data_IF_210797934210
#
_entry.id   IF_210797934210
#
_cell.length_a   1.000
_cell.length_b   1.000
_cell.length_c   1.000
_cell.angle_alpha   90.00
_cell.angle_beta   90.00
_cell.angle_gamma   90.00
#
_symmetry.space_group_name_H-M   'P 1'
#
loop_
_entity.id
_entity.type
_entity.pdbx_description
1 polymer ?
#
# COMPACT_ATOMS: atom_id res chain seq x y z
N UNK A 1 21.40 -6.10 -25.29
CA UNK A 1 19.77 -5.46 -24.78
C UNK A 1 19.50 -7.03 -23.59
N UNK A 2 19.94 -7.91 -25.08
CA UNK A 2 19.26 -9.51 -24.40
C UNK A 2 20.19 -10.18 -23.96
N UNK A 3 21.34 -9.81 -23.78
CA UNK A 3 22.62 -10.44 -22.66
C UNK A 3 22.81 -10.42 -21.66
N UNK A 4 21.80 -9.06 -21.15
CA UNK A 4 21.44 -8.21 -19.79
C UNK A 4 20.49 -8.88 -19.21
N UNK A 5 19.46 -9.07 -20.05
CA UNK A 5 17.84 -9.29 -19.79
C UNK A 5 18.03 -10.82 -19.63
N UNK A 6 19.35 -11.83 -20.12
CA UNK A 6 19.26 -12.95 -20.02
C UNK A 6 20.20 -13.28 -18.42
N UNK A 7 21.06 -12.77 -18.51
CA UNK A 7 21.75 -12.51 -16.75
C UNK A 7 20.53 -12.32 -16.24
N UNK A 8 20.10 -11.47 -16.10
CA UNK A 8 18.55 -10.88 -14.99
C UNK A 8 17.71 -12.03 -14.78
N UNK A 9 17.72 -12.98 -15.84
CA UNK A 9 16.70 -14.02 -15.46
C UNK A 9 17.54 -15.16 -15.26
N UNK A 10 18.85 -15.32 -14.61
CA UNK A 10 19.60 -16.57 -14.60
C UNK A 10 19.06 -17.12 -13.49
N UNK A 11 19.03 -18.40 -12.91
CA UNK A 11 18.90 -18.91 -11.35
C UNK A 11 20.00 -18.21 -10.57
N UNK A 12 20.66 -18.20 -10.76
CA UNK A 12 21.83 -17.88 -9.54
C UNK A 12 21.52 -16.40 -9.04
N UNK A 13 20.82 -15.24 -9.96
CA UNK A 13 20.71 -14.13 -9.79
C UNK A 13 19.30 -13.77 -9.02
N UNK A 14 18.28 -14.60 -9.56
CA UNK A 14 17.38 -14.74 -9.10
C UNK A 14 17.18 -15.60 -7.40
N UNK A 15 18.08 -16.22 -7.16
CA UNK A 15 18.08 -16.42 -5.69
C UNK A 15 19.05 -15.80 -5.29
N UNK A 16 20.10 -15.14 -5.79
CA UNK A 16 20.97 -14.46 -4.45
C UNK A 16 20.09 -12.93 -4.30
N UNK A 17 19.37 -12.38 -4.79
CA UNK A 17 18.10 -11.28 -5.04
C UNK A 17 16.97 -11.85 -4.38
N UNK A 18 16.70 -13.26 -4.15
CA UNK A 18 15.98 -14.04 -2.84
C UNK A 18 15.99 -14.05 -1.35
N UNK A 19 17.37 -14.37 -1.85
CA UNK A 19 18.33 -14.80 -0.35
C UNK A 19 18.54 -13.40 0.38
N UNK A 20 18.78 -12.44 -0.39
CA UNK A 20 18.83 -11.24 0.47
C UNK A 20 17.49 -11.14 0.60
N UNK A 21 16.86 -10.61 -0.24
CA UNK A 21 15.30 -10.58 0.37
C UNK A 21 14.51 -10.80 1.83
N UNK A 22 14.50 -12.45 1.74
CA UNK A 22 14.69 -13.39 2.40
C UNK A 22 15.65 -13.30 4.03
N UNK A 23 17.29 -12.32 4.16
CA UNK A 23 17.44 -12.84 5.04
C UNK A 23 17.48 -11.37 5.61
N UNK A 24 17.29 -10.21 4.76
CA UNK A 24 17.21 -8.81 5.44
C UNK A 24 15.97 -8.54 5.93
N UNK A 25 14.89 -9.00 5.15
CA UNK A 25 13.30 -9.09 5.56
C UNK A 25 13.17 -9.79 7.20
N UNK A 26 13.84 -10.81 7.12
CA UNK A 26 13.96 -11.59 8.73
C UNK A 26 14.14 -10.90 9.39
N UNK A 27 15.71 -10.51 9.29
CA UNK A 27 16.38 -9.63 9.98
C UNK A 27 15.44 -7.99 10.85
N UNK A 28 14.63 -7.15 9.43
CA UNK A 28 13.75 -6.15 9.54
C UNK A 28 13.19 -7.09 10.51
N UNK A 29 12.22 -7.77 10.22
CA UNK A 29 11.10 -8.54 11.21
C UNK A 29 11.65 -8.94 12.60
N UNK A 30 12.73 -9.34 12.65
CA UNK A 30 13.42 -9.37 14.31
C UNK A 30 13.43 -8.10 15.12
N UNK A 31 14.33 -7.14 14.22
CA UNK A 31 14.34 -5.36 14.99
C UNK A 31 12.74 -4.71 15.31
N UNK A 32 11.93 -5.68 13.86
CA UNK A 32 10.00 -4.63 14.57
C UNK A 32 10.02 -5.69 15.60
N UNK A 33 10.06 -7.02 15.88
CA UNK A 33 9.34 -7.42 17.11
C UNK A 33 10.13 -7.05 18.15
N UNK A 34 11.52 -6.78 18.49
CA UNK A 34 12.13 -6.49 19.66
C UNK A 34 11.89 -4.61 19.52
N UNK A 35 11.40 -4.23 18.81
CA UNK A 35 11.12 -2.85 18.94
C UNK A 35 9.29 -2.73 19.59
N UNK A 36 8.51 -3.63 19.61
CA UNK A 36 7.16 -3.53 20.53
C UNK A 36 7.33 -3.64 21.95
N UNK A 37 8.43 -3.92 22.56
CA UNK A 37 9.12 -3.35 24.20
C UNK A 37 8.68 -1.88 24.14
N UNK A 38 8.95 -1.28 22.81
CA UNK A 38 9.10 0.30 23.15
C UNK A 38 7.68 0.68 23.44
N UNK A 39 6.45 0.12 22.46
CA UNK A 39 5.15 0.09 22.22
C UNK A 39 4.03 0.86 22.93
N UNK A 40 4.45 0.49 24.71
CA UNK A 40 3.29 0.48 25.46
C UNK A 40 4.17 1.71 26.55
N UNK A 41 5.47 2.31 25.82
CA UNK A 41 5.99 3.57 26.59
C UNK A 41 6.14 4.82 25.68
N UNK A 42 6.50 4.30 24.43
CA UNK A 42 6.99 5.57 23.30
C UNK A 42 6.20 4.79 22.09
N UNK A 43 4.72 4.92 21.73
CA UNK A 43 3.99 4.47 20.65
C UNK A 43 4.42 5.75 19.57
N UNK A 44 4.86 6.84 19.24
CA UNK A 44 5.52 7.66 18.63
C UNK A 44 6.95 6.91 17.85
N UNK A 45 7.80 6.73 19.03
CA UNK A 45 9.25 6.27 18.91
C UNK A 45 8.96 4.37 17.80
N UNK A 46 8.43 4.27 18.71
CA UNK A 46 7.61 2.49 18.43
C UNK A 46 7.38 2.92 16.71
N UNK A 47 6.28 3.45 16.18
CA UNK A 47 5.91 3.90 15.05
C UNK A 47 6.92 4.39 13.94
N UNK A 48 7.76 5.26 14.36
CA UNK A 48 9.06 5.95 13.70
C UNK A 48 10.06 5.10 13.11
N UNK A 49 10.71 3.69 14.19
CA UNK A 49 11.34 2.72 13.79
C UNK A 49 10.81 2.06 13.07
N UNK A 50 9.37 1.82 13.18
CA UNK A 50 9.07 0.31 12.34
C UNK A 50 9.13 0.96 11.25
N UNK A 51 8.63 2.33 10.70
CA UNK A 51 8.71 2.95 9.24
C UNK A 51 10.13 3.42 8.67
N UNK A 52 11.01 3.40 9.42
CA UNK A 52 12.27 3.03 9.11
C UNK A 52 12.70 1.41 8.34
N UNK A 53 12.41 0.84 8.98
CA UNK A 53 12.58 -0.71 9.15
C UNK A 53 12.13 -0.53 7.54
N UNK A 54 10.25 -0.73 7.60
CA UNK A 54 9.72 -1.05 6.62
C UNK A 54 10.24 -0.42 5.41
N UNK A 55 10.97 0.89 5.60
CA UNK A 55 11.62 1.76 4.19
C UNK A 55 12.37 0.57 3.78
N UNK A 56 13.60 -0.65 4.38
CA UNK A 56 14.36 -1.33 3.96
C UNK A 56 13.55 -2.07 3.00
N UNK A 57 12.58 -2.79 3.07
CA UNK A 57 11.84 -4.08 2.63
C UNK A 57 11.19 -3.07 1.29
N UNK A 58 10.58 -2.05 1.48
CA UNK A 58 9.84 -1.33 0.62
C UNK A 58 11.02 -0.84 -0.63
N UNK A 59 12.03 -0.46 -0.31
CA UNK A 59 13.03 -0.45 -1.06
C UNK A 59 13.75 -1.60 -1.96
N UNK A 60 13.98 -2.38 -1.25
CA UNK A 60 14.07 -3.83 -2.17
C UNK A 60 13.04 -3.72 -3.14
N UNK A 61 11.67 -3.71 -2.94
CA UNK A 61 10.76 -4.16 -4.02
C UNK A 61 10.53 -3.11 -4.86
N UNK A 62 10.54 -1.91 -4.37
CA UNK A 62 10.67 -0.60 -5.56
C UNK A 62 12.22 -0.34 -6.93
N UNK A 63 12.96 -1.42 -6.12
CA UNK A 63 14.39 -1.75 -6.68
C UNK A 63 13.48 -2.80 -7.84
N UNK A 64 13.10 -3.59 -7.23
CA UNK A 64 12.73 -4.75 -8.49
C UNK A 64 11.65 -4.76 -9.31
N UNK A 65 10.77 -3.60 -9.14
CA UNK A 65 9.77 -2.98 -9.79
C UNK A 65 10.42 -1.74 -11.04
N UNK A 66 11.04 -1.12 -10.73
CA UNK A 66 11.91 0.08 -11.17
C UNK A 66 13.18 -0.29 -11.66
N UNK A 67 14.22 -0.39 -11.07
CA UNK A 67 15.62 -0.62 -11.28
C UNK A 67 15.77 -2.05 -12.48
N UNK A 68 15.57 -3.35 -11.77
CA UNK A 68 15.53 -4.99 -12.03
C UNK A 68 14.53 -4.91 -13.52
N UNK A 69 13.43 -4.44 -12.91
CA UNK A 69 12.58 -4.62 -14.42
C UNK A 69 12.72 -4.04 -15.46
N UNK A 70 13.35 -2.65 -15.39
CA UNK A 70 13.42 -1.67 -16.34
C UNK A 70 12.59 -0.69 -16.89
N UNK A 71 11.65 -0.86 -15.70
CA UNK A 71 10.15 -0.13 -15.54
C UNK A 71 9.68 1.08 -15.46
N UNK A 72 9.56 2.60 -16.20
CA UNK A 72 9.27 3.67 -15.63
C UNK A 72 8.06 4.09 -15.17
N UNK A 73 7.70 5.02 -14.83
CA UNK A 73 6.45 5.63 -13.79
C UNK A 73 6.71 6.74 -14.76
N UNK A 74 5.35 7.44 -15.20
CA UNK A 74 5.03 8.91 -15.61
C UNK A 74 4.18 8.87 -14.59
N UNK A 75 4.51 10.51 -14.04
CA UNK A 75 3.61 10.91 -12.82
C UNK A 75 3.23 12.05 -13.87
N UNK A 76 1.90 12.04 -13.71
CA UNK A 76 1.64 13.65 -14.43
C UNK A 76 0.88 14.34 -13.00
N UNK A 77 0.91 15.73 -13.00
CA UNK A 77 0.81 16.07 -11.70
C UNK A 77 1.30 17.98 -11.93
N UNK A 78 0.11 18.62 -11.76
CA UNK A 78 0.48 19.98 -11.48
C UNK A 78 1.57 20.85 -10.85
N UNK A 79 2.53 21.15 -11.01
CA UNK A 79 3.83 22.05 -10.24
C UNK A 79 3.15 22.73 -8.87
N UNK A 80 2.09 22.84 -8.45
CA UNK A 80 1.57 23.68 -7.36
C UNK A 80 1.20 22.39 -6.59
N UNK A 81 0.64 21.19 -6.91
CA UNK A 81 0.53 20.13 -6.19
C UNK A 81 1.64 19.25 -5.53
N UNK A 82 2.58 19.29 -6.57
CA UNK A 82 3.79 18.38 -5.89
C UNK A 82 4.15 19.26 -5.01
N UNK A 83 3.96 20.50 -4.33
CA UNK A 83 4.69 21.50 -3.22
C UNK A 83 3.48 20.89 -1.97
N UNK A 84 2.59 20.46 -2.29
CA UNK A 84 1.64 19.92 -1.31
C UNK A 84 2.30 18.05 -0.87
N UNK A 85 3.40 17.39 -1.86
CA UNK A 85 3.74 16.39 -1.27
C UNK A 85 4.56 16.48 -0.40
N UNK A 86 4.16 15.26 0.66
CA UNK A 86 5.12 15.36 2.06
C UNK A 86 4.63 16.37 3.05
N UNK A 87 3.85 16.94 2.54
CA UNK A 87 3.35 18.24 3.77
C UNK A 87 1.90 17.95 4.49
N UNK A 88 1.16 16.79 3.70
CA UNK A 88 0.14 16.44 3.94
C UNK A 88 -0.28 14.88 3.60
N UNK A 89 -1.59 13.85 4.11
CA UNK A 89 -1.62 13.15 4.03
C UNK A 89 -2.23 13.11 2.71
N UNK A 90 -1.79 11.42 2.46
CA UNK A 90 -2.38 11.17 0.88
C UNK A 90 -3.48 10.12 0.56
N UNK A 91 -4.12 10.16 -0.07
CA UNK A 91 -5.36 8.81 -0.56
C UNK A 91 -4.70 8.86 -2.21
N UNK A 92 -4.31 7.95 -2.25
CA UNK A 92 -4.24 7.21 -4.03
C UNK A 92 -5.16 6.33 -4.11
N UNK A 93 -6.31 7.23 -4.86
CA UNK A 93 -7.12 6.05 -5.25
C UNK A 93 -6.68 5.54 -7.28
N UNK A 94 -6.91 4.05 -6.95
CA UNK A 94 -5.94 3.14 -8.18
C UNK A 94 -7.13 2.16 -8.82
N UNK A 95 -6.89 2.20 -10.11
CA UNK A 95 -7.36 0.89 -11.00
C UNK A 95 -6.77 -0.53 -10.45
N UNK A 96 -7.30 -1.50 -10.07
CA UNK A 96 -6.81 -2.99 -9.73
C UNK A 96 -6.78 -4.08 -10.60
N UNK A 97 -5.58 -4.50 -11.41
CA UNK A 97 -5.47 -5.41 -12.22
C UNK A 97 -4.62 -6.22 -12.42
N UNK A 98 -3.80 -6.41 -11.41
CA UNK A 98 -2.66 -7.06 -10.96
C UNK A 98 -2.41 -7.07 -9.55
N UNK A 99 -1.72 -7.92 -9.33
CA UNK A 99 -1.29 -8.49 -8.15
C UNK A 99 -0.27 -7.52 -7.30
N UNK A 100 0.02 -6.71 -7.90
CA UNK A 100 1.65 -5.91 -8.08
C UNK A 100 1.19 -4.06 -8.65
N UNK A 101 -0.08 -4.14 -8.27
CA UNK A 101 -0.48 -2.51 -9.06
C UNK A 101 -0.10 -1.22 -7.83
N UNK A 102 -0.24 -2.19 -6.75
CA UNK A 102 0.15 -0.90 -5.61
C UNK A 102 1.94 -1.03 -5.43
N UNK A 103 2.41 -1.98 -6.60
CA UNK A 103 3.88 -1.50 -6.51
C UNK A 103 3.83 -0.02 -7.36
N UNK A 104 3.45 0.67 -8.18
CA UNK A 104 3.81 1.23 -9.18
C UNK A 104 3.50 2.42 -8.09
N UNK A 105 2.36 2.49 -7.08
CA UNK A 105 2.34 3.63 -6.38
C UNK A 105 3.42 3.68 -5.03
N UNK A 106 3.92 2.78 -5.01
CA UNK A 106 5.41 2.58 -3.95
C UNK A 106 6.27 3.08 -4.76
N UNK A 107 6.27 2.68 -6.14
CA UNK A 107 7.87 3.57 -6.69
C UNK A 107 6.98 4.96 -6.95
N UNK A 108 6.35 5.74 -6.90
CA UNK A 108 5.90 7.15 -6.87
C UNK A 108 6.36 7.25 -5.55
N UNK A 109 5.87 7.00 -4.57
CA UNK A 109 6.30 7.46 -2.95
C UNK A 109 7.75 7.53 -2.92
N UNK A 110 8.49 6.38 -3.75
CA UNK A 110 10.11 6.25 -2.97
C UNK A 110 10.57 7.85 -4.04
N UNK A 111 9.88 8.22 -5.50
CA UNK A 111 10.54 9.00 -6.17
C UNK A 111 10.10 10.44 -5.10
N UNK A 112 9.18 11.03 -4.50
CA UNK A 112 8.92 11.38 -3.97
C UNK A 112 9.44 12.01 -2.31
N UNK A 113 10.06 10.66 -2.38
CA UNK A 113 10.64 10.63 -1.07
C UNK A 113 9.67 10.43 0.26
N UNK A 114 8.91 10.19 -0.31
CA UNK A 114 8.00 9.55 0.95
C UNK A 114 7.26 8.09 0.96
N UNK A 115 7.78 7.16 0.60
CA UNK A 115 7.83 5.80 0.70
C UNK A 115 7.53 5.05 2.11
N UNK A 116 8.03 5.39 3.28
CA UNK A 116 8.32 5.52 4.66
C UNK A 116 6.51 5.12 5.08
N UNK A 117 5.60 6.30 4.76
CA UNK A 117 4.77 6.77 5.16
C UNK A 117 3.59 5.99 4.37
N UNK A 118 4.07 4.80 3.51
CA UNK A 118 2.82 4.44 2.47
C UNK A 118 2.35 2.90 3.52
N UNK A 119 0.88 2.94 3.14
CA UNK A 119 0.20 2.28 3.48
C UNK A 119 -0.82 1.78 2.27
N UNK A 120 -1.23 0.43 3.04
CA UNK A 120 -2.12 -0.02 1.71
C UNK A 120 -3.78 -0.53 2.79
N UNK A 121 -5.08 -0.84 2.32
CA UNK A 121 -5.99 -1.37 2.64
C UNK A 121 -5.85 -3.03 1.84
N UNK A 122 -5.43 -3.50 2.88
CA UNK A 122 -4.85 -5.39 2.51
C UNK A 122 -5.64 -6.40 3.18
N UNK A 123 -6.38 -7.79 2.38
CA UNK A 123 -6.89 -8.70 2.85
C UNK A 123 -6.28 -9.11 4.18
N UNK A 124 -7.26 -9.27 5.23
CA UNK A 124 -6.82 -9.92 6.23
C UNK A 124 -6.10 -11.55 6.39
N UNK A 125 -5.78 -12.05 5.70
CA UNK A 125 -4.79 -13.32 5.41
C UNK A 125 -3.75 -13.32 5.34
N UNK A 126 -3.41 -11.59 4.72
CA UNK A 126 -1.66 -11.20 4.24
C UNK A 126 -1.16 -10.60 5.72
N UNK A 127 -2.30 -10.52 6.48
CA UNK A 127 -1.04 -10.13 7.89
C UNK A 127 0.07 -11.52 8.35
N UNK A 128 -0.56 -12.74 7.52
CA UNK A 128 0.67 -14.04 8.51
C UNK A 128 1.52 -14.25 6.95
N UNK A 129 1.69 -13.40 5.95
CA UNK A 129 2.54 -13.74 5.18
C UNK A 129 4.18 -13.54 5.85
N UNK A 130 4.85 -13.90 5.56
CA UNK A 130 6.42 -13.38 6.69
C UNK A 130 6.58 -12.06 5.63
N UNK A 131 7.65 -11.64 5.95
CA UNK A 131 8.24 -10.56 5.83
C UNK A 131 7.51 -9.33 5.47
N UNK A 132 6.80 -9.51 4.16
CA UNK A 132 5.50 -8.97 4.19
C UNK A 132 4.22 -8.44 5.16
N UNK A 133 3.93 -9.19 5.12
CA UNK A 133 2.81 -9.43 6.07
C UNK A 133 2.78 -9.21 7.48
N UNK A 134 4.01 -9.59 8.37
CA UNK A 134 4.35 -9.03 9.48
C UNK A 134 5.22 -7.61 9.62
N UNK A 135 6.10 -7.14 8.55
CA UNK A 135 5.93 -5.95 8.27
C UNK A 135 4.46 -4.88 8.27
N UNK A 136 3.94 -4.89 7.56
CA UNK A 136 1.92 -4.44 7.28
C UNK A 136 1.86 -4.40 8.88
N UNK A 137 2.17 -5.79 9.89
CA UNK A 137 1.08 -5.73 11.12
C UNK A 137 2.11 -4.42 11.85
N UNK A 138 3.24 -4.18 11.93
CA UNK A 138 4.03 -3.94 12.99
C UNK A 138 3.91 -1.76 11.96
N UNK A 139 3.98 -1.77 10.93
CA UNK A 139 3.77 -0.41 10.54
C UNK A 139 2.15 -0.38 10.38
N UNK A 140 1.76 -1.20 11.10
CA UNK A 140 -0.33 -0.85 11.51
C UNK A 140 -0.72 -0.56 10.18
N UNK A 141 -1.00 -1.41 9.23
CA UNK A 141 -1.50 -1.73 8.44
C UNK A 141 -3.41 -1.97 8.49
N UNK A 142 -3.98 -1.26 7.70
CA UNK A 142 -5.63 -1.86 7.99
C UNK A 142 -5.93 -2.80 6.86
N UNK A 143 -6.54 -4.06 7.83
CA UNK A 143 -6.61 -5.42 7.21
C UNK A 143 -8.31 -5.55 7.43
N UNK A 144 -8.48 -6.00 5.62
CA UNK A 144 -10.07 -6.14 5.78
C UNK A 144 -10.33 -7.68 4.94
N UNK A 145 -11.48 -7.79 5.83
CA UNK A 145 -12.49 -9.57 5.59
C UNK A 145 -12.90 -9.52 4.06
N UNK A 146 -13.37 -8.27 3.58
CA UNK A 146 -14.39 -7.95 2.94
C UNK A 146 -15.68 -8.40 3.10
N UNK A 147 -15.77 -8.33 4.29
CA UNK A 147 -17.45 -8.31 4.72
C UNK A 147 -17.63 -7.09 5.67
N UNK A 148 -18.76 -6.25 4.80
CA UNK A 148 -19.16 -4.82 5.29
C UNK A 148 -19.14 -4.90 6.62
N UNK A 149 -20.20 -5.58 6.93
CA UNK A 149 -20.78 -5.63 8.56
C UNK A 149 -19.77 -5.80 9.44
N UNK A 150 -18.80 -7.11 9.22
CA UNK A 150 -17.58 -7.35 10.02
C UNK A 150 -16.30 -5.92 9.83
N UNK A 151 -16.36 -5.21 8.99
CA UNK A 151 -15.55 -4.88 8.38
C UNK A 151 -15.79 -3.25 9.23
N UNK A 152 -16.80 -3.24 9.10
CA UNK A 152 -17.04 -1.49 9.24
C UNK A 152 -16.09 -1.20 11.02
N UNK A 153 -17.31 -1.89 12.14
CA UNK A 153 -16.53 -1.70 13.24
C UNK A 153 -14.36 -1.29 13.52
N UNK A 154 -14.18 -2.46 12.64
CA UNK A 154 -12.51 -2.94 12.41
C UNK A 154 -11.94 -1.57 12.20
N UNK A 155 -12.48 -1.07 10.60
CA UNK A 155 -12.12 0.06 10.02
C UNK A 155 -12.18 1.47 10.86
N UNK A 156 -13.61 1.47 11.20
CA UNK A 156 -13.54 2.91 12.36
C UNK A 156 -12.55 3.05 13.48
N UNK A 157 -12.14 1.48 14.03
CA UNK A 157 -11.49 1.43 14.96
C UNK A 157 -10.01 1.79 14.85
N UNK A 158 -9.65 1.70 13.50
CA UNK A 158 -8.10 1.14 12.93
C UNK A 158 -8.35 2.89 12.36
N UNK A 159 -8.90 3.16 11.67
CA UNK A 159 -9.01 4.53 11.24
C UNK A 159 -8.51 5.48 12.73
N UNK A 160 -9.63 5.13 13.76
CA UNK A 160 -9.48 6.73 14.65
C UNK A 160 -7.99 5.90 15.69
N UNK A 161 -7.86 4.81 15.72
CA UNK A 161 -6.56 4.84 16.51
C UNK A 161 -5.50 4.95 15.54
N UNK A 162 -5.26 4.30 14.39
CA UNK A 162 -4.16 4.43 13.17
C UNK A 162 -3.65 5.99 12.58
N UNK A 163 -4.51 6.57 11.86
CA UNK A 163 -4.47 7.04 10.95
C UNK A 163 -4.47 8.94 11.82
N UNK A 164 -5.57 9.00 12.89
CA UNK A 164 -5.73 9.90 13.57
C UNK A 164 -4.44 10.05 14.69
N UNK A 165 -3.60 8.91 15.34
CA UNK A 165 -2.73 9.63 16.47
C UNK A 165 -1.37 9.25 16.00
N UNK A 166 -0.74 9.04 14.51
CA UNK A 166 0.32 9.12 14.20
C UNK A 166 1.01 10.29 14.55
N UNK A 167 2.33 10.33 14.27
CA UNK A 167 2.91 11.48 14.77
C UNK A 167 2.83 12.61 14.34
N UNK A 168 2.91 14.01 14.86
CA UNK A 168 3.36 14.95 14.12
C UNK A 168 4.30 14.99 13.39
N UNK A 169 4.12 15.90 11.63
CA UNK A 169 5.05 15.42 11.14
C UNK A 169 5.32 14.00 10.18
N UNK A 170 4.44 13.06 10.03
CA UNK A 170 4.46 12.18 9.57
C UNK A 170 2.97 11.90 8.79
N UNK A 171 3.30 12.40 7.63
CA UNK A 171 2.30 12.09 6.36
C UNK A 171 2.57 10.39 6.06
N UNK A 172 1.16 10.15 6.18
CA UNK A 172 0.83 8.44 5.30
C UNK A 172 0.42 8.61 4.09
N UNK A 173 0.53 7.89 3.17
CA UNK A 173 0.47 7.77 1.87
C UNK A 173 -0.83 6.00 1.98
N UNK A 174 -2.09 6.75 1.47
CA UNK A 174 -2.82 5.43 1.94
C UNK A 174 -3.43 4.65 0.40
N UNK A 175 -2.94 3.76 0.30
CA UNK A 175 -3.25 3.11 -1.29
C UNK A 175 -4.79 2.27 -1.21
N UNK A 176 -5.83 2.74 -2.47
CA UNK A 176 -7.29 2.17 -2.42
C UNK A 176 -7.24 2.21 -3.42
N UNK A 177 -7.83 0.74 -3.87
CA UNK A 177 -8.34 0.12 -5.19
C UNK A 177 -10.00 -0.29 -4.83
N UNK A 178 -10.55 1.07 -5.15
CA UNK A 178 -12.27 1.38 -4.97
C UNK A 178 -12.81 -0.32 -5.85
N UNK A 179 -12.41 -0.84 -6.76
CA UNK A 179 -13.19 -1.66 -7.34
C UNK A 179 -13.15 -2.89 -6.32
N UNK A 180 -12.18 -3.43 -5.16
CA UNK A 180 -12.14 -4.01 -4.51
C UNK A 180 -12.20 -5.54 -4.77
N UNK A 181 -11.97 -5.57 -6.13
CA UNK A 181 -11.42 -6.82 -6.66
C UNK A 181 -10.63 -6.66 -8.11
N UNK A 182 -9.58 -7.37 -8.40
CA UNK A 182 -8.74 -7.06 -9.95
C UNK A 182 -9.62 -7.37 -10.92
N UNK A 183 -9.99 -6.02 -11.57
CA UNK A 183 -10.65 -6.26 -13.45
C UNK A 183 -10.39 -7.49 -13.90
N UNK A 184 -11.19 -8.06 -14.20
CA UNK A 184 -11.30 -9.22 -15.74
C UNK A 184 -12.30 -8.96 -16.71
N UNK A 185 -12.59 -8.69 -18.23
CA UNK A 185 -13.53 -8.78 -18.69
C UNK A 185 -14.75 -9.46 -18.68
N UNK A 186 -14.82 -10.78 -17.80
CA UNK A 186 -16.32 -11.42 -17.71
C UNK A 186 -16.58 -10.04 -16.28
N UNK A 187 -15.59 -9.61 -15.26
CA UNK A 187 -16.26 -8.92 -14.09
C UNK A 187 -17.04 -7.48 -14.29
N UNK A 188 -16.32 -7.35 -15.63
CA UNK A 188 -16.48 -5.96 -16.04
C UNK A 188 -18.04 -6.27 -16.94
N UNK A 189 -18.56 -7.20 -17.29
CA UNK A 189 -19.42 -7.45 -17.93
C UNK A 189 -20.86 -7.26 -17.20
N UNK A 190 -20.15 -8.28 -15.98
CA UNK A 190 -21.21 -8.34 -14.67
C UNK A 190 -21.56 -6.91 -14.31
N UNK A 191 -20.80 -5.91 -14.11
CA UNK A 191 -20.72 -4.71 -13.53
C UNK A 191 -21.43 -3.91 -14.58
N UNK A 192 -21.16 -3.97 -15.86
CA UNK A 192 -22.07 -3.26 -16.63
C UNK A 192 -23.40 -3.58 -16.68
N UNK A 193 -23.74 -4.81 -16.85
CA UNK A 193 -25.10 -4.66 -16.08
C UNK A 193 -25.97 -4.24 -15.43
N UNK A 194 -24.94 -4.46 -13.90
CA UNK A 194 -25.08 -3.16 -13.14
C UNK A 194 -25.41 -2.20 -12.89
N UNK A 195 -24.50 -1.05 -13.63
CA UNK A 195 -24.55 0.38 -13.78
C UNK A 195 -26.16 0.42 -14.79
N UNK A 196 -26.19 -0.30 -16.01
CA UNK A 196 -27.20 0.14 -16.93
C UNK A 196 -28.57 -0.10 -16.05
N UNK A 197 -29.11 -1.27 -15.15
CA UNK A 197 -29.91 -1.13 -14.47
C UNK A 197 -30.25 -0.30 -13.04
N UNK A 198 -28.93 0.30 -12.94
CA UNK A 198 -28.95 1.31 -12.20
C UNK A 198 -28.82 2.58 -12.44
N UNK A 199 -28.40 3.00 -13.64
CA UNK A 199 -28.95 4.61 -14.94
C UNK A 199 -27.26 4.70 -14.39
N UNK A 200 -26.37 4.06 -14.11
CA UNK A 200 -24.77 4.63 -13.74
C UNK A 200 -24.04 4.53 -15.67
N UNK A 201 -23.58 5.22 -15.30
CA UNK A 201 -22.04 4.98 -16.38
C UNK A 201 -21.84 3.97 -16.73
N UNK A 202 -21.31 3.45 -17.91
CA UNK A 202 -20.41 2.32 -18.09
C UNK A 202 -19.39 2.69 -18.76
N UNK A 203 -18.72 2.02 -18.04
CA UNK A 203 -17.16 2.09 -17.80
C UNK A 203 -16.51 1.13 -18.70
N UNK A 204 -15.32 1.82 -19.29
CA UNK A 204 -14.74 1.08 -20.46
C UNK A 204 -13.39 0.05 -19.93
N UNK A 205 -12.85 1.03 -18.87
CA UNK A 205 -11.58 0.28 -18.53
C UNK A 205 -11.49 -0.74 -16.80
N UNK A 206 -12.87 -0.34 -15.94
CA UNK A 206 -12.91 -0.50 -14.59
C UNK A 206 -13.96 -1.12 -14.62
N UNK A 207 -14.30 -1.60 -13.24
CA UNK A 207 -15.62 -2.11 -12.88
C UNK A 207 -15.97 -0.82 -11.94
N UNK A 208 -17.27 -0.69 -11.77
CA UNK A 208 -18.23 -0.04 -10.64
C UNK A 208 -17.38 0.32 -9.68
N UNK A 209 -17.23 1.01 -8.94
CA UNK A 209 -16.33 1.31 -7.77
C UNK A 209 -17.48 1.17 -6.68
N UNK A 210 -16.51 0.45 -5.31
CA UNK A 210 -17.32 0.32 -4.04
C UNK A 210 -17.41 1.64 -3.24
N UNK A 211 -18.05 2.43 -2.59
CA UNK A 211 -17.91 3.70 -2.05
C UNK A 211 -17.84 3.64 -0.35
N UNK A 212 -17.99 2.73 0.20
CA UNK A 212 -18.04 2.64 1.52
C UNK A 212 -17.46 2.87 2.01
N UNK A 213 -16.16 2.13 1.81
CA UNK A 213 -14.75 2.11 2.29
C UNK A 213 -14.17 3.55 1.85
N UNK A 214 -14.02 3.80 0.89
CA UNK A 214 -13.92 5.20 0.55
C UNK A 214 -14.34 6.01 1.69
N UNK A 215 -15.53 6.71 1.87
CA UNK A 215 -16.01 7.39 2.68
C UNK A 215 -16.18 6.87 4.06
N UNK A 216 -15.64 6.18 4.60
CA UNK A 216 -15.20 6.32 5.65
C UNK A 216 -13.58 6.55 5.99
N UNK A 217 -12.98 5.82 4.91
CA UNK A 217 -11.04 6.65 4.96
C UNK A 217 -11.08 8.22 5.22
N UNK A 218 -11.97 8.73 4.34
CA UNK A 218 -11.89 10.16 3.96
C UNK A 218 -12.41 10.56 5.19
N UNK A 219 -13.98 10.40 5.96
CA UNK A 219 -14.02 10.45 7.26
C UNK A 219 -13.34 10.42 8.72
N UNK A 220 -12.59 9.52 8.88
CA UNK A 220 -11.63 9.31 9.44
C UNK A 220 -10.32 10.42 9.24
N UNK A 221 -9.98 10.38 8.30
CA UNK A 221 -8.96 11.43 7.55
C UNK A 221 -9.10 12.70 8.38
N UNK A 222 -10.37 13.08 7.54
CA UNK A 222 -11.11 14.57 8.08
C UNK A 222 -11.22 14.93 9.53
N UNK A 223 -11.48 13.54 10.32
CA UNK A 223 -11.65 13.77 11.88
C UNK A 223 -9.96 13.63 12.56
N UNK A 224 -8.71 13.77 11.38
CA UNK A 224 -7.53 14.31 12.19
C UNK A 224 -7.32 15.74 12.40
N UNK A 225 -7.81 16.47 13.71
CA UNK A 225 -7.24 17.24 14.22
C UNK A 225 -5.58 17.08 13.89
N UNK A 226 -5.45 18.36 13.19
CA UNK A 226 -3.93 19.26 13.01
C UNK A 226 -2.98 19.53 14.21
#
# INVERSE_FOLDING_TARGET
MHIYDEFKSTFIIIFFLSYIFLVSGLIINFLQLCSCIIWPFNKELFRKINCYLALGIWSQLTFLGQWWSNSDLVLYINPDDLNKIAKENMLAIMNHKYDIDWLAAWIACQRLNILKGSKIVAKQPLKFVPILGWCWVCTETIFVRRVWESDRETLVKDLQKTLANYPQNYFFNLMLSCEGTRFTEKKRLISMKVAREKGLPELKHHILPRTKGFTLLIQGAENRKL
#
